data_IF_671362212724
#
_entry.id   IF_671362212724
#
_cell.length_a   1.000
_cell.length_b   1.000
_cell.length_c   1.000
_cell.angle_alpha   90.00
_cell.angle_beta   90.00
_cell.angle_gamma   90.00
#
_symmetry.space_group_name_H-M   'P 1'
#
loop_
_entity.id
_entity.type
_entity.pdbx_description
1 polymer ?
#
# COMPACT_ATOMS: atom_id res chain seq x y z
N UNK A 1 -14.20 -5.80 20.24
CA UNK A 1 -13.46 -4.63 20.30
C UNK A 1 -12.52 -4.62 18.82
N UNK A 2 -13.02 -4.08 17.77
CA UNK A 2 -12.10 -3.74 16.41
C UNK A 2 -11.00 -2.94 16.65
N UNK A 3 -9.47 -3.40 17.38
CA UNK A 3 -8.58 -2.38 17.34
C UNK A 3 -7.71 -2.29 16.35
N UNK A 4 -8.05 -1.37 15.64
CA UNK A 4 -6.70 -1.75 14.41
C UNK A 4 -5.60 -1.18 14.86
N UNK A 5 -4.41 -2.25 14.58
CA UNK A 5 -3.43 -2.08 15.24
C UNK A 5 -2.12 -1.32 14.23
N UNK A 6 -2.67 0.03 14.18
CA UNK A 6 -1.56 0.90 13.66
C UNK A 6 -0.04 1.00 13.99
N UNK A 7 0.92 0.38 12.78
CA UNK A 7 2.56 0.57 12.92
C UNK A 7 2.69 1.34 12.52
N UNK A 8 3.62 2.40 13.38
CA UNK A 8 4.17 3.61 13.24
C UNK A 8 5.76 3.62 11.97
N UNK A 9 5.39 3.92 11.28
CA UNK A 9 6.51 3.75 10.22
C UNK A 9 7.23 5.45 10.08
N UNK A 10 8.66 5.31 10.27
CA UNK A 10 9.49 6.49 10.32
C UNK A 10 9.69 7.35 8.58
N UNK A 11 9.54 8.59 9.03
CA UNK A 11 9.62 9.25 7.68
C UNK A 11 10.62 9.35 7.40
N UNK A 12 11.57 9.84 6.43
CA UNK A 12 12.28 10.07 6.03
C UNK A 12 12.52 11.77 6.56
N UNK A 13 11.91 12.42 7.02
CA UNK A 13 11.80 13.98 7.47
C UNK A 13 11.80 14.12 8.69
N UNK A 14 11.75 13.16 9.55
CA UNK A 14 11.63 13.19 10.90
C UNK A 14 12.05 12.56 11.56
N UNK A 15 13.64 13.31 12.16
CA UNK A 15 14.80 13.26 13.23
C UNK A 15 13.74 13.51 14.54
N UNK A 16 12.41 13.05 14.43
CA UNK A 16 12.31 13.48 16.23
C UNK A 16 12.46 12.31 16.78
N UNK A 17 12.78 12.00 17.94
CA UNK A 17 13.30 11.08 18.77
C UNK A 17 12.00 10.09 19.04
N UNK A 18 12.12 8.72 18.63
CA UNK A 18 10.68 7.87 18.98
C UNK A 18 10.67 7.45 17.38
N UNK A 19 11.47 7.74 16.61
CA UNK A 19 11.32 6.79 15.22
C UNK A 19 11.63 5.68 15.18
N UNK A 20 10.93 4.79 14.94
CA UNK A 20 10.74 2.98 14.42
C UNK A 20 11.55 2.90 13.15
N UNK A 21 13.10 2.19 12.86
CA UNK A 21 13.50 2.61 11.68
C UNK A 21 12.83 1.11 11.18
N UNK A 22 13.15 1.29 9.96
CA UNK A 22 12.50 0.52 8.86
C UNK A 22 12.52 -0.96 8.85
N UNK A 23 14.39 -1.44 9.25
CA UNK A 23 14.33 -2.53 9.93
C UNK A 23 13.73 -3.91 11.20
N UNK A 24 13.55 -2.79 12.33
CA UNK A 24 12.69 -3.12 13.49
C UNK A 24 10.89 -2.77 12.85
N UNK A 25 10.32 -1.68 12.43
CA UNK A 25 9.38 -1.98 11.55
C UNK A 25 9.10 -3.67 10.50
N UNK A 26 9.96 -3.72 9.93
CA UNK A 26 9.96 -5.32 9.74
C UNK A 26 9.86 -6.50 10.70
N UNK A 27 11.06 -6.20 11.23
CA UNK A 27 10.88 -7.41 12.64
C UNK A 27 9.41 -7.63 13.03
N UNK A 28 8.81 -6.03 13.54
CA UNK A 28 7.52 -5.78 14.27
C UNK A 28 6.65 -6.94 13.37
N UNK A 29 6.49 -6.58 12.01
CA UNK A 29 5.54 -6.71 11.38
C UNK A 29 5.70 -8.66 10.92
N UNK A 30 6.69 -9.07 11.02
CA UNK A 30 7.05 -10.74 11.28
C UNK A 30 6.33 -10.91 12.15
N UNK A 31 6.93 -10.70 13.62
CA UNK A 31 6.22 -11.07 14.68
C UNK A 31 4.43 -10.74 15.09
N UNK A 32 4.16 -10.26 14.08
CA UNK A 32 2.83 -9.86 14.41
C UNK A 32 1.72 -10.79 13.10
N UNK A 33 2.70 -11.01 12.26
CA UNK A 33 2.08 -11.74 11.35
C UNK A 33 2.54 -13.41 11.50
N UNK A 34 3.28 -13.95 12.49
CA UNK A 34 3.35 -15.29 12.81
C UNK A 34 2.64 -15.62 14.02
N UNK A 35 2.50 -14.51 14.92
CA UNK A 35 1.02 -14.72 15.55
C UNK A 35 -0.39 -15.16 15.22
N UNK A 36 -0.54 -15.53 13.42
CA UNK A 36 -1.83 -15.75 13.26
C UNK A 36 -1.86 -15.53 11.95
N UNK A 37 -3.39 -15.46 11.22
CA UNK A 37 -3.22 -15.01 9.98
C UNK A 37 -3.95 -13.84 9.92
N UNK A 38 -2.82 -12.97 9.72
CA UNK A 38 -2.84 -11.21 9.69
C UNK A 38 -2.21 -10.46 8.59
N UNK A 39 -3.10 -9.56 7.57
CA UNK A 39 -2.47 -9.18 6.76
C UNK A 39 -2.00 -7.28 7.17
N UNK A 40 -1.25 -6.93 6.12
CA UNK A 40 -0.74 -5.39 6.47
C UNK A 40 -1.17 -4.75 4.87
N UNK A 41 -2.18 -4.04 5.75
CA UNK A 41 -2.33 -3.04 4.50
C UNK A 41 -1.72 -1.68 4.19
N UNK A 42 -1.30 -1.02 3.44
CA UNK A 42 -0.38 -0.19 2.62
C UNK A 42 -1.03 0.61 1.44
N UNK A 43 -1.12 1.88 2.15
CA UNK A 43 -1.64 2.58 1.50
C UNK A 43 -0.20 3.53 -0.18
N UNK A 44 -0.16 2.84 -0.73
CA UNK A 44 1.63 2.96 -1.74
C UNK A 44 1.19 4.80 -1.85
N UNK A 45 -0.01 5.77 -2.10
CA UNK A 45 0.39 6.92 -2.19
C UNK A 45 1.25 8.06 -1.21
N UNK A 46 0.82 6.83 0.04
CA UNK A 46 1.63 7.63 1.48
C UNK A 46 0.56 8.96 2.13
N UNK A 47 -0.42 9.40 1.33
CA UNK A 47 -1.12 10.63 1.80
C UNK A 47 -2.70 10.28 0.89
N UNK A 48 -3.72 11.05 1.34
CA UNK A 48 -4.75 11.08 1.03
C UNK A 48 -4.53 11.66 -0.67
N UNK A 49 -5.26 11.22 -1.27
CA UNK A 49 -5.51 11.18 -2.69
C UNK A 49 -6.04 12.40 -3.05
N UNK A 50 -6.14 13.04 -4.08
CA UNK A 50 -7.62 13.98 -4.65
C UNK A 50 -8.59 12.94 -5.52
N UNK A 51 -9.90 13.38 -5.63
CA UNK A 51 -10.41 13.13 -6.41
C UNK A 51 -10.03 12.65 -7.43
N UNK A 52 -10.33 11.66 -8.16
CA UNK A 52 -10.30 10.84 -9.94
C UNK A 52 -8.40 11.26 -9.99
N UNK A 53 -7.84 11.47 -8.63
CA UNK A 53 -6.10 11.26 -9.19
C UNK A 53 -5.31 10.12 -8.63
N UNK A 54 -4.69 9.72 -9.17
CA UNK A 54 -3.85 8.34 -7.95
C UNK A 54 -2.53 9.24 -8.42
N UNK A 55 -1.88 9.44 -7.31
CA UNK A 55 -0.50 9.95 -6.83
C UNK A 55 0.63 8.36 -7.25
N UNK A 56 2.18 9.28 -7.48
CA UNK A 56 2.91 8.21 -7.72
C UNK A 56 3.10 7.18 -6.76
N UNK A 57 3.11 5.93 -6.91
CA UNK A 57 3.44 5.34 -5.42
C UNK A 57 5.03 4.88 -5.43
N UNK A 58 4.68 4.67 -3.46
CA UNK A 58 6.06 4.80 -2.75
C UNK A 58 6.68 3.12 -2.71
N UNK A 59 7.64 3.26 -3.13
CA UNK A 59 8.33 1.48 -3.00
C UNK A 59 8.40 1.32 -1.90
N UNK A 60 7.52 1.61 -0.74
CA UNK A 60 7.34 1.32 0.24
C UNK A 60 6.46 -0.20 0.72
N UNK A 61 5.76 -0.20 0.22
CA UNK A 61 5.05 -1.50 -0.17
C UNK A 61 5.71 -2.73 -0.84
N UNK A 62 6.63 -2.78 -1.79
CA UNK A 62 7.34 -3.28 -2.40
C UNK A 62 8.60 -3.97 -1.75
N UNK A 63 9.01 -3.04 -0.76
CA UNK A 63 10.29 -3.36 -0.02
C UNK A 63 9.47 -3.61 1.02
N UNK A 64 8.67 -3.70 1.61
CA UNK A 64 7.75 -5.07 2.81
C UNK A 64 7.60 -6.10 2.21
N UNK A 65 6.79 -6.02 0.49
CA UNK A 65 6.46 -7.79 0.68
C UNK A 65 8.39 -8.42 0.23
N UNK A 66 9.05 -7.84 -0.38
CA UNK A 66 10.05 -8.17 -0.55
C UNK A 66 11.24 -8.83 0.88
N UNK A 67 10.89 -7.66 1.94
CA UNK A 67 11.64 -8.27 3.21
C UNK A 67 10.84 -8.98 3.75
N UNK A 68 9.64 -9.12 3.92
CA UNK A 68 8.83 -10.16 4.70
C UNK A 68 8.62 -11.95 3.79
N UNK A 69 8.87 -11.87 2.30
CA UNK A 69 8.78 -12.71 1.56
C UNK A 69 6.79 -13.28 1.33
N UNK A 70 6.29 -12.28 1.08
CA UNK A 70 4.84 -12.08 1.08
C UNK A 70 4.55 -11.58 -0.24
N UNK A 71 3.28 -12.12 -0.81
CA UNK A 71 2.82 -11.23 -2.08
C UNK A 71 1.81 -10.00 -1.63
N UNK A 72 2.01 -8.95 -2.93
CA UNK A 72 1.45 -7.70 -2.83
C UNK A 72 -0.10 -8.55 -3.13
N UNK A 73 -1.43 -8.46 -2.39
CA UNK A 73 -2.88 -8.28 -3.31
C UNK A 73 -3.38 -6.70 -3.77
N UNK A 74 -3.29 -6.32 -5.00
CA UNK A 74 -3.62 -4.64 -5.21
C UNK A 74 -5.26 -4.98 -5.23
N UNK A 75 -5.74 -3.51 -4.39
CA UNK A 75 -6.74 -3.22 -3.94
C UNK A 75 -7.31 -1.97 -4.47
N UNK A 76 -8.10 -2.01 -5.50
CA UNK A 76 -8.52 -0.85 -5.79
C UNK A 76 -9.92 -0.16 -5.53
N UNK A 77 -10.48 0.88 -5.01
CA UNK A 77 -11.41 1.34 -4.53
C UNK A 77 -12.05 2.66 -4.87
N UNK A 78 -12.90 2.40 -5.55
CA UNK A 78 -13.77 3.37 -6.52
C UNK A 78 -14.62 4.12 -5.27
N UNK A 79 -15.30 5.40 -5.79
CA UNK A 79 -16.24 6.06 -5.28
C UNK A 79 -15.78 6.57 -3.36
N UNK A 80 -14.89 5.97 -3.06
CA UNK A 80 -14.66 6.72 -1.49
C UNK A 80 -14.96 7.94 -1.11
N UNK A 81 -14.17 9.09 -2.01
CA UNK A 81 -13.41 10.26 -2.27
C UNK A 81 -15.77 10.86 -1.55
N UNK A 82 -16.27 10.47 -2.33
CA UNK A 82 -17.85 10.51 -2.22
C UNK A 82 -18.50 10.16 -0.84
N UNK A 83 -17.83 9.68 -0.38
CA UNK A 83 -18.32 8.63 0.64
C UNK A 83 -17.94 9.94 1.92
N UNK A 84 -16.60 10.47 2.03
CA UNK A 84 -16.15 11.15 2.51
C UNK A 84 -14.94 12.37 2.25
N UNK A 85 -15.59 13.27 1.29
CA UNK A 85 -14.59 14.36 0.69
C UNK A 85 -13.96 15.15 1.67
N UNK A 86 -12.55 15.70 1.01
CA UNK A 86 -11.38 15.99 1.88
C UNK A 86 -11.94 17.59 2.79
N UNK A 87 -12.00 17.88 4.42
CA UNK A 87 -12.38 18.78 5.23
C UNK A 87 -13.85 18.94 5.40
N UNK A 88 -14.59 17.75 4.53
CA UNK A 88 -16.09 17.38 5.28
C UNK A 88 -16.21 16.81 6.33
N UNK A 89 -16.92 17.09 7.97
CA UNK A 89 -17.03 16.38 9.21
C UNK A 89 -18.07 15.49 8.81
N UNK A 90 -18.59 15.54 8.50
CA UNK A 90 -20.17 14.17 8.12
C UNK A 90 -19.54 13.01 6.82
N UNK A 91 -19.70 12.13 6.82
CA UNK A 91 -19.37 10.85 5.92
C UNK A 91 -21.35 11.07 5.48
N UNK A 92 -20.77 10.92 3.76
CA UNK A 92 -22.60 10.59 2.81
C UNK A 92 -22.51 9.34 2.72
N UNK A 93 -23.76 8.67 2.56
CA UNK A 93 -23.68 7.38 1.87
C UNK A 93 -23.50 7.84 0.60
N UNK A 94 -22.57 6.96 -0.40
CA UNK A 94 -22.68 6.58 -1.24
C UNK A 94 -21.96 5.13 -1.95
N UNK A 95 -22.04 4.68 -3.22
CA UNK A 95 -21.65 3.28 -3.45
C UNK A 95 -20.34 3.49 -3.28
N UNK A 96 -19.36 2.61 -3.20
CA UNK A 96 -18.10 2.42 -2.75
C UNK A 96 -17.95 0.54 -3.66
N UNK A 97 -16.82 0.73 -4.74
CA UNK A 97 -16.61 -0.47 -5.58
C UNK A 97 -15.16 -0.87 -4.96
N UNK A 98 -15.08 -2.09 -4.39
CA UNK A 98 -13.65 -2.78 -4.03
C UNK A 98 -13.40 -3.70 -5.48
N UNK A 99 -12.35 -3.59 -5.92
CA UNK A 99 -11.89 -4.81 -6.76
C UNK A 99 -10.26 -4.63 -6.11
N UNK A 100 -10.59 -6.59 -5.99
CA UNK A 100 -9.54 -7.55 -5.49
C UNK A 100 -8.52 -7.49 -7.13
N UNK A 101 -7.46 -7.64 -7.41
CA UNK A 101 -6.55 -7.69 -8.28
C UNK A 101 -5.68 -8.88 -8.20
N UNK A 102 -5.41 -9.30 -9.42
CA UNK A 102 -4.60 -10.67 -9.41
C UNK A 102 -2.86 -10.45 -8.32
N UNK A 103 -2.54 -11.30 -7.30
CA UNK A 103 -1.49 -11.12 -6.39
C UNK A 103 -0.05 -10.92 -7.14
N UNK A 104 0.73 -9.89 -6.78
CA UNK A 104 2.21 -9.91 -7.23
C UNK A 104 3.20 -10.80 -6.24
N UNK A 105 4.04 -11.53 -6.59
CA UNK A 105 4.74 -12.14 -6.27
C UNK A 105 6.40 -11.60 -5.81
N UNK A 106 6.53 -11.00 -4.95
CA UNK A 106 8.50 -10.87 -5.38
C UNK A 106 9.08 -11.60 -6.02
N UNK A 107 8.55 -12.98 -5.73
CA UNK A 107 9.99 -14.30 -6.11
C UNK A 107 9.97 -14.11 -7.97
N UNK A 108 9.32 -12.95 -8.07
CA UNK A 108 9.10 -13.07 -9.68
C UNK A 108 9.70 -11.97 -10.30
N UNK A 109 10.02 -11.17 -9.30
CA UNK A 109 11.35 -9.88 -9.49
C UNK A 109 12.79 -10.25 -9.14
N UNK A 110 12.58 -11.38 -8.19
CA UNK A 110 14.00 -11.41 -7.57
C UNK A 110 15.25 -12.44 -9.30
N UNK A 111 16.04 -11.15 -9.25
CA UNK A 111 17.15 -12.00 -9.99
C UNK A 111 18.68 -12.01 -9.49
N UNK A 112 19.51 -12.95 -9.61
CA UNK A 112 20.95 -12.47 -8.91
C UNK A 112 21.76 -11.33 -9.20
N UNK A 113 21.52 -10.65 -10.20
CA UNK A 113 21.88 -9.88 -10.84
C UNK A 113 21.35 -8.28 -10.40
N UNK A 114 20.31 -7.79 -9.55
CA UNK A 114 19.73 -7.14 -9.60
C UNK A 114 19.51 -6.36 -8.08
N UNK A 115 19.95 -5.27 -7.50
CA UNK A 115 19.73 -4.84 -6.31
C UNK A 115 18.40 -4.67 -5.61
N UNK A 116 17.98 -5.23 -4.61
CA UNK A 116 16.75 -4.97 -3.95
C UNK A 116 15.72 -3.70 -4.51
N UNK A 117 16.83 -2.32 -4.22
CA UNK A 117 16.13 -1.30 -4.97
C UNK A 117 14.97 -1.04 -5.49
N UNK A 118 16.28 -1.99 -7.08
CA UNK A 118 15.49 -2.08 -8.22
C UNK A 118 14.82 -3.12 -8.27
N UNK A 119 14.37 -3.96 -7.89
CA UNK A 119 13.81 -4.63 -7.78
C UNK A 119 12.10 -4.01 -7.32
N UNK A 120 12.29 -3.56 -6.36
CA UNK A 120 11.35 -3.02 -5.41
C UNK A 120 10.66 -1.42 -6.13
N UNK A 121 11.43 -1.29 -7.31
CA UNK A 121 11.09 -0.13 -8.10
C UNK A 121 10.10 -0.72 -9.00
N UNK A 122 10.26 -1.77 -9.73
CA UNK A 122 9.89 -2.38 -10.62
C UNK A 122 8.37 -3.12 -10.43
N UNK A 123 8.65 -3.82 -9.28
CA UNK A 123 7.25 -4.17 -8.04
C UNK A 123 6.39 -2.94 -7.78
N UNK A 124 6.71 -2.05 -7.97
CA UNK A 124 6.16 -0.83 -7.69
C UNK A 124 5.66 -0.25 -8.78
N UNK A 125 6.12 -0.04 -9.88
CA UNK A 125 6.04 0.11 -11.44
C UNK A 125 5.05 -0.60 -12.15
N UNK A 126 4.96 -2.13 -11.74
CA UNK A 126 3.97 -2.69 -12.29
C UNK A 126 2.52 -2.74 -11.73
N UNK A 127 2.82 -2.77 -9.66
CA UNK A 127 1.33 -1.91 -8.93
C UNK A 127 1.19 -1.22 -9.73
N UNK A 128 1.70 0.07 -9.58
CA UNK A 128 0.91 1.90 -10.35
C UNK A 128 0.23 1.14 -11.16
N UNK A 129 1.01 0.65 -12.79
CA UNK A 129 0.32 0.32 -13.53
C UNK A 129 -1.05 -0.57 -13.97
N UNK A 130 -0.91 -1.73 -13.19
CA UNK A 130 -2.05 -2.40 -12.85
C UNK A 130 -3.35 -1.43 -12.12
N UNK A 131 -3.38 -0.66 -11.37
CA UNK A 131 -3.77 0.26 -10.51
C UNK A 131 -4.65 1.63 -11.65
N UNK A 132 -3.90 1.55 -12.16
CA UNK A 132 -3.99 2.65 -13.21
C UNK A 132 -5.39 2.41 -14.30
N UNK A 133 -4.76 1.03 -14.89
CA UNK A 133 -5.54 0.52 -16.11
C UNK A 133 -6.31 0.04 -15.60
N UNK A 134 -7.00 -0.13 -14.04
CA UNK A 134 -8.14 -0.81 -13.01
C UNK A 134 -9.21 0.79 -13.28
N UNK A 135 -8.38 1.94 -12.63
CA UNK A 135 -8.75 3.34 -13.01
C UNK A 135 -9.77 3.71 -14.18
N UNK A 136 -8.64 3.37 -15.46
CA UNK A 136 -9.29 3.83 -16.58
C UNK A 136 -10.93 2.98 -16.90
N UNK A 137 -11.22 1.30 -16.62
CA UNK A 137 -12.23 0.83 -16.83
C UNK A 137 -13.54 1.38 -16.06
N UNK A 138 -13.24 2.00 -14.84
CA UNK A 138 -14.16 2.53 -14.23
C UNK A 138 -14.42 4.33 -14.30
N UNK A 139 -13.38 5.23 -15.32
CA UNK A 139 -13.32 6.52 -15.68
C UNK A 139 -14.20 6.55 -16.78
N UNK A 140 -14.10 4.80 -17.57
CA UNK A 140 -15.25 4.94 -19.01
C UNK A 140 -16.55 4.33 -18.82
N UNK A 141 -17.38 4.37 -17.63
CA UNK A 141 -18.83 3.91 -17.26
C UNK A 141 -19.69 5.10 -16.53
#
# INVERSE_FOLDING_TARGET
NFVMNLIPIARKSSTKDGSISFQDTIALCKRFMDYGNRNIVIFPEGSRGEPDKIKPFRNGAARFSLALNKPIVPIFIYGSFRAWPRGKVFMRPCRITINILEPIYPNDYISEDKADDLIAKEITSHLEKIILAERERYASR
#
